data_IF_140425425253
#
_entry.id   IF_140425425253
#
_cell.length_a   1.000
_cell.length_b   1.000
_cell.length_c   1.000
_cell.angle_alpha   90.00
_cell.angle_beta   90.00
_cell.angle_gamma   90.00
#
_symmetry.space_group_name_H-M   'P 1'
#
loop_
_entity.id
_entity.type
_entity.pdbx_description
1 polymer ?
#
# COMPACT_ATOMS: atom_id res chain seq x y z
N UNK A 1 -16.92 -4.94 41.45
CA UNK A 1 -15.99 -4.93 40.61
C UNK A 1 -16.71 -5.47 39.31
N UNK A 2 -16.81 -4.43 38.34
CA UNK A 2 -17.06 -4.71 36.77
C UNK A 2 -15.57 -5.35 36.36
N UNK A 3 -16.14 -6.15 35.65
CA UNK A 3 -15.15 -7.00 34.44
C UNK A 3 -14.59 -5.69 32.94
N UNK A 4 -13.89 -5.90 32.71
CA UNK A 4 -13.83 -5.08 31.31
C UNK A 4 -13.89 -5.87 30.18
N UNK A 5 -14.72 -5.54 28.82
CA UNK A 5 -14.94 -6.17 27.65
C UNK A 5 -14.80 -5.17 26.91
N UNK A 6 -13.99 -5.96 25.25
CA UNK A 6 -13.64 -4.68 24.15
C UNK A 6 -14.54 -5.51 22.68
N UNK A 7 -14.97 -4.55 22.65
CA UNK A 7 -15.54 -4.23 21.69
C UNK A 7 -15.23 -5.09 20.53
N UNK A 8 -15.81 -6.39 19.57
CA UNK A 8 -15.23 -7.37 18.78
C UNK A 8 -14.59 -8.18 19.21
N UNK A 9 -14.38 -8.34 20.29
CA UNK A 9 -14.18 -9.75 20.91
C UNK A 9 -15.51 -10.60 21.52
N UNK A 10 -15.16 -11.75 21.48
CA UNK A 10 -16.04 -12.78 22.14
C UNK A 10 -15.80 -13.16 23.71
N UNK A 11 -16.52 -12.89 24.68
CA UNK A 11 -16.42 -13.23 25.97
C UNK A 11 -17.14 -14.65 26.72
N UNK A 12 -16.53 -15.75 26.83
CA UNK A 12 -17.65 -16.66 27.32
C UNK A 12 -17.99 -16.05 28.99
N UNK A 13 -19.26 -15.64 28.90
CA UNK A 13 -19.48 -15.95 30.52
C UNK A 13 -20.56 -16.97 31.29
N UNK A 14 -19.91 -17.77 32.06
CA UNK A 14 -20.52 -19.16 32.68
C UNK A 14 -20.58 -19.20 34.37
N UNK A 15 -22.04 -19.84 34.64
CA UNK A 15 -22.56 -19.57 35.63
C UNK A 15 -22.70 -20.68 36.71
N UNK A 16 -21.51 -21.55 37.73
CA UNK A 16 -20.98 -21.80 38.21
C UNK A 16 -22.27 -22.24 39.35
N UNK A 17 -22.68 -21.57 39.68
CA UNK A 17 -23.38 -21.28 41.11
C UNK A 17 -25.43 -20.63 40.72
N UNK A 18 -26.51 -21.54 41.03
CA UNK A 18 -27.71 -20.57 41.23
C UNK A 18 -28.10 -20.52 42.26
N UNK A 19 -29.14 -19.52 42.66
CA UNK A 19 -29.76 -19.57 43.50
C UNK A 19 -30.91 -20.67 44.29
N UNK A 20 -30.80 -21.53 43.13
CA UNK A 20 -31.44 -23.27 44.12
C UNK A 20 -30.56 -23.81 43.34
N UNK A 21 -30.64 -25.65 43.76
CA UNK A 21 -29.87 -26.59 42.55
C UNK A 21 -30.96 -26.67 41.82
N UNK A 22 -29.76 -26.77 40.51
CA UNK A 22 -30.63 -27.04 39.50
C UNK A 22 -30.00 -28.19 38.89
N UNK A 23 -31.46 -29.22 37.79
CA UNK A 23 -31.08 -30.37 37.42
C UNK A 23 -30.62 -30.26 35.78
N UNK A 24 -30.11 -30.78 35.60
CA UNK A 24 -29.62 -31.17 34.00
C UNK A 24 -30.45 -30.42 33.17
N UNK A 25 -31.53 -30.81 33.09
CA UNK A 25 -32.31 -30.71 32.28
C UNK A 25 -33.07 -28.79 32.70
N UNK A 26 -32.95 -28.44 33.77
CA UNK A 26 -32.81 -26.92 34.29
C UNK A 26 -31.78 -26.19 33.75
N UNK A 27 -30.93 -26.67 33.42
CA UNK A 27 -29.93 -26.15 33.28
C UNK A 27 -29.55 -25.68 31.37
N UNK A 28 -30.30 -26.65 30.51
CA UNK A 28 -30.24 -26.67 29.28
C UNK A 28 -31.66 -25.69 29.28
N UNK A 29 -32.67 -25.02 29.84
CA UNK A 29 -33.64 -24.01 29.81
C UNK A 29 -32.89 -22.37 30.25
N UNK A 30 -31.77 -22.21 30.58
CA UNK A 30 -31.26 -21.10 31.11
C UNK A 30 -31.32 -19.99 29.92
N UNK A 31 -31.89 -19.54 30.07
CA UNK A 31 -31.58 -18.24 28.97
C UNK A 31 -30.58 -17.10 29.23
N UNK A 32 -30.35 -16.05 28.41
CA UNK A 32 -29.39 -14.80 28.69
C UNK A 32 -30.37 -13.73 28.44
N UNK A 33 -30.21 -12.54 29.67
CA UNK A 33 -30.70 -11.42 29.20
C UNK A 33 -29.74 -9.91 29.50
N UNK A 34 -29.18 -8.77 28.90
CA UNK A 34 -28.88 -7.71 29.19
C UNK A 34 -29.45 -6.71 29.52
N UNK A 35 -28.68 -5.42 29.41
CA UNK A 35 -29.54 -4.18 30.04
C UNK A 35 -28.04 -2.90 30.40
N UNK A 36 -28.37 -2.07 29.74
CA UNK A 36 -27.75 -0.99 30.17
C UNK A 36 -27.78 -0.23 31.28
N UNK A 37 -26.90 0.46 31.94
CA UNK A 37 -27.62 1.19 33.45
C UNK A 37 -28.05 2.18 33.26
N UNK A 38 -29.45 2.15 33.61
CA UNK A 38 -30.69 3.05 33.54
C UNK A 38 -31.44 2.75 32.20
N UNK A 39 -30.65 1.84 31.38
CA UNK A 39 -31.87 1.06 30.45
C UNK A 39 -33.33 -0.30 30.69
N UNK A 40 -33.83 -0.26 29.62
CA UNK A 40 -34.43 -1.73 29.53
C UNK A 40 -33.69 -2.74 29.73
N UNK A 41 -34.64 -4.37 30.12
CA UNK A 41 -34.09 -5.37 29.56
C UNK A 41 -33.97 -5.95 27.97
N UNK A 42 -33.16 -6.74 27.35
CA UNK A 42 -33.21 -6.68 26.36
C UNK A 42 -32.57 -8.35 26.28
N UNK A 43 -32.88 -9.47 25.45
CA UNK A 43 -32.65 -10.62 25.09
C UNK A 43 -31.60 -10.93 24.18
N UNK A 44 -31.33 -11.95 24.93
CA UNK A 44 -29.79 -12.81 23.29
C UNK A 44 -30.63 -13.57 22.83
N UNK A 45 -30.86 -13.28 21.35
CA UNK A 45 -31.34 -14.69 20.43
C UNK A 45 -31.51 -15.97 20.70
N UNK A 46 -30.04 -16.39 20.74
CA UNK A 46 -29.55 -18.31 21.22
C UNK A 46 -29.36 -18.34 22.44
N UNK A 47 -30.23 -19.37 23.10
CA UNK A 47 -29.86 -20.32 24.32
C UNK A 47 -28.26 -20.27 24.73
N UNK A 48 -27.76 -20.25 26.18
CA UNK A 48 -26.67 -20.74 26.31
C UNK A 48 -26.24 -21.75 26.02
N UNK A 49 -25.34 -22.48 26.45
CA UNK A 49 -24.54 -24.26 26.46
C UNK A 49 -24.59 -24.33 27.91
N UNK A 50 -24.33 -26.20 27.78
CA UNK A 50 -23.33 -26.70 29.38
C UNK A 50 -21.70 -26.52 28.77
N UNK A 51 -20.94 -26.08 29.35
CA UNK A 51 -19.37 -26.48 29.15
C UNK A 51 -18.84 -27.69 29.42
N UNK A 52 -17.82 -27.99 29.25
CA UNK A 52 -17.12 -29.58 29.52
C UNK A 52 -16.83 -29.69 30.95
N UNK A 53 -17.26 -28.64 31.94
CA UNK A 53 -17.28 -28.52 33.30
C UNK A 53 -18.83 -28.59 33.59
N UNK A 54 -19.39 -28.56 33.06
CA UNK A 54 -20.79 -28.42 33.77
C UNK A 54 -21.77 -27.48 33.72
N UNK A 55 -21.21 -26.21 33.42
CA UNK A 55 -21.41 -24.67 33.82
C UNK A 55 -22.19 -24.67 32.67
N UNK A 56 -23.77 -23.52 32.99
CA UNK A 56 -24.04 -22.93 31.92
C UNK A 56 -23.34 -21.91 31.20
N UNK A 57 -22.72 -21.43 29.95
CA UNK A 57 -22.04 -20.60 29.37
C UNK A 57 -22.55 -20.30 28.37
N UNK A 58 -22.12 -19.00 27.74
CA UNK A 58 -22.47 -18.18 26.22
C UNK A 58 -21.72 -17.67 26.18
N UNK A 59 -21.49 -17.66 25.18
CA UNK A 59 -20.27 -16.90 23.92
C UNK A 59 -21.34 -15.34 23.53
N UNK A 60 -20.35 -14.30 24.16
CA UNK A 60 -21.25 -12.74 23.80
C UNK A 60 -20.40 -12.24 23.16
N UNK A 61 -20.24 -11.40 22.25
CA UNK A 61 -19.88 -9.89 21.75
C UNK A 61 -20.38 -9.05 21.89
N UNK A 62 -19.92 -7.61 21.61
CA UNK A 62 -20.39 -6.30 22.23
C UNK A 62 -19.94 -6.05 20.75
N UNK A 63 -21.64 -4.72 20.58
CA UNK A 63 -21.32 -3.82 19.25
C UNK A 63 -20.98 -2.63 20.01
N UNK A 64 -20.58 -2.15 18.81
CA UNK A 64 -19.97 -0.89 18.47
C UNK A 64 -20.69 0.51 19.47
N UNK A 65 -21.87 0.34 19.33
CA UNK A 65 -22.96 1.36 19.82
C UNK A 65 -23.11 1.10 21.22
N UNK A 66 -22.49 0.13 21.90
CA UNK A 66 -22.27 0.06 23.29
C UNK A 66 -20.89 0.40 23.64
N UNK A 67 -20.14 1.45 23.55
CA UNK A 67 -18.55 1.60 23.54
C UNK A 67 -18.71 2.61 25.10
N UNK A 68 -18.75 2.66 25.61
CA UNK A 68 -18.51 3.30 27.11
C UNK A 68 -19.47 2.62 27.82
N UNK A 69 -20.51 2.12 27.38
CA UNK A 69 -21.42 1.31 28.47
C UNK A 69 -21.08 0.57 29.77
N UNK A 70 -22.18 0.68 30.29
CA UNK A 70 -22.17 -0.45 31.59
C UNK A 70 -23.42 -1.43 31.29
N UNK A 71 -23.12 -2.08 30.53
CA UNK A 71 -23.83 -3.53 31.26
C UNK A 71 -23.67 -4.35 31.93
N UNK A 72 -25.15 -4.90 32.13
CA UNK A 72 -25.80 -6.10 33.51
C UNK A 72 -25.91 -7.08 32.61
N UNK A 73 -25.20 -8.52 32.63
CA UNK A 73 -25.46 -9.56 32.19
C UNK A 73 -26.21 -10.62 32.76
N UNK A 74 -27.17 -11.34 32.33
CA UNK A 74 -27.79 -12.20 33.35
C UNK A 74 -28.51 -13.16 32.89
N UNK A 75 -27.78 -14.14 33.24
CA UNK A 75 -28.45 -15.90 33.13
C UNK A 75 -29.75 -16.01 34.11
N UNK A 76 -31.05 -16.30 33.20
CA UNK A 76 -32.36 -16.36 34.11
C UNK A 76 -32.59 -18.12 33.79
N UNK A 77 -33.98 -18.79 34.19
CA UNK A 77 -34.13 -19.46 34.03
C UNK A 77 -36.04 -19.14 33.58
N UNK A 78 -36.60 -18.02 34.60
CA UNK A 78 -37.82 -17.99 34.78
C UNK A 78 -37.79 -15.94 34.78
N UNK A 79 -37.03 -15.27 34.93
CA UNK A 79 -37.11 -14.02 34.82
C UNK A 79 -36.14 -13.36 35.14
N UNK A 80 -35.42 -12.55 34.46
CA UNK A 80 -34.32 -11.58 34.56
C UNK A 80 -34.06 -10.76 35.86
N UNK A 81 -33.34 -11.06 36.57
CA UNK A 81 -32.83 -9.63 37.48
C UNK A 81 -31.47 -9.84 37.42
N UNK A 82 -31.45 -8.47 37.59
CA UNK A 82 -30.44 -7.21 37.71
C UNK A 82 -29.46 -7.63 38.85
N UNK A 83 -29.81 -7.74 40.18
CA UNK A 83 -28.65 -7.84 41.08
C UNK A 83 -27.82 -9.21 41.60
N UNK A 84 -28.81 -10.40 40.25
CA UNK A 84 -27.76 -11.34 40.00
C UNK A 84 -26.80 -10.88 38.96
N UNK A 85 -26.85 -10.40 38.48
CA UNK A 85 -25.90 -9.92 37.33
C UNK A 85 -24.42 -9.94 36.84
N UNK A 86 -23.62 -10.25 36.23
CA UNK A 86 -22.25 -9.77 36.31
C UNK A 86 -22.09 -8.38 35.44
N UNK A 87 -21.54 -7.24 36.06
CA UNK A 87 -21.49 -6.48 35.55
C UNK A 87 -20.41 -5.56 34.65
N UNK A 88 -20.23 -5.71 33.10
CA UNK A 88 -19.15 -5.61 32.43
C UNK A 88 -18.78 -3.63 32.39
N UNK A 89 -17.79 -3.18 32.14
CA UNK A 89 -17.52 -1.87 31.15
C UNK A 89 -17.13 -2.49 29.72
N UNK A 90 -17.71 -1.82 29.04
CA UNK A 90 -17.53 -2.23 27.44
C UNK A 90 -16.77 -1.24 26.85
N UNK A 91 -15.40 -1.32 26.35
CA UNK A 91 -14.33 -0.24 25.42
C UNK A 91 -14.29 -0.32 24.69
N UNK A 92 -13.94 0.22 24.00
CA UNK A 92 -13.54 0.32 22.94
C UNK A 92 -11.85 0.28 22.36
N UNK A 93 -11.68 -0.93 21.52
CA UNK A 93 -10.03 -1.29 20.93
C UNK A 93 -9.73 0.23 21.13
N UNK A 94 -7.92 -0.11 20.86
CA UNK A 94 -7.28 0.92 21.00
C UNK A 94 -7.12 1.00 19.62
N UNK A 95 -6.92 1.79 18.68
CA UNK A 95 -6.48 1.65 17.26
C UNK A 95 -5.52 1.68 17.12
N UNK A 96 -4.53 0.93 16.37
CA UNK A 96 -3.22 0.84 16.36
C UNK A 96 -2.61 1.03 15.00
N UNK A 97 -1.74 2.06 14.37
CA UNK A 97 -1.25 2.36 13.31
C UNK A 97 -0.30 1.11 13.10
N UNK A 98 -0.70 1.02 11.62
CA UNK A 98 0.10 -0.30 11.15
C UNK A 98 0.90 0.47 9.81
N UNK A 99 2.59 0.57 9.50
CA UNK A 99 2.95 1.10 8.81
C UNK A 99 3.54 -0.23 7.71
N UNK A 100 3.35 -0.42 6.56
CA UNK A 100 3.57 -1.54 5.62
C UNK A 100 4.60 -0.96 4.60
N UNK A 101 5.38 -1.66 4.78
CA UNK A 101 6.58 -1.42 3.32
C UNK A 101 6.92 -2.40 2.22
N UNK A 102 6.52 -2.19 0.86
CA UNK A 102 5.95 -2.88 -0.15
C UNK A 102 7.44 -2.91 -1.05
N UNK A 103 8.31 -4.01 -1.34
CA UNK A 103 9.67 -4.03 -1.20
C UNK A 103 9.46 -5.46 -2.82
N UNK A 104 9.93 -4.50 -3.96
CA UNK A 104 9.70 -5.39 -5.60
C UNK A 104 11.15 -6.34 -5.88
N UNK A 105 11.44 -6.33 -6.71
CA UNK A 105 12.86 -7.19 -6.80
C UNK A 105 12.95 -6.32 -8.67
N UNK A 106 14.50 -6.17 -8.79
CA UNK A 106 14.97 -5.59 -9.79
C UNK A 106 15.32 -7.02 -10.33
N UNK A 107 14.73 -7.18 -11.80
CA UNK A 107 15.41 -7.97 -13.13
C UNK A 107 15.75 -7.74 -14.42
N UNK A 108 15.65 -6.68 -14.48
CA UNK A 108 16.22 -5.81 -15.84
C UNK A 108 17.31 -5.61 -15.87
N UNK A 109 18.11 -4.82 -14.59
CA UNK A 109 19.21 -3.63 -14.44
C UNK A 109 19.91 -4.29 -13.30
N UNK A 110 20.24 -5.96 -13.06
CA UNK A 110 20.90 -6.36 -12.34
C UNK A 110 22.72 -6.34 -12.74
N UNK A 111 22.87 -5.24 -12.00
CA UNK A 111 24.35 -4.89 -11.76
C UNK A 111 24.44 -5.09 -10.28
N UNK A 112 26.07 -5.40 -10.26
CA UNK A 112 26.81 -5.43 -8.89
C UNK A 112 26.10 -4.13 -7.57
N UNK A 113 25.79 -2.80 -8.36
CA UNK A 113 24.82 -1.79 -7.33
C UNK A 113 23.47 -2.10 -7.50
N UNK A 114 22.98 -2.26 -8.49
CA UNK A 114 21.48 -2.24 -8.43
C UNK A 114 20.45 -3.65 -8.28
N UNK A 115 20.90 -4.90 -8.45
CA UNK A 115 19.51 -5.66 -7.55
C UNK A 115 19.25 -5.84 -6.55
N UNK A 116 19.84 -5.62 -5.39
CA UNK A 116 19.38 -5.34 -3.89
C UNK A 116 19.00 -3.72 -3.84
N UNK A 117 18.95 -3.00 -4.76
CA UNK A 117 18.39 -1.02 -4.15
C UNK A 117 17.02 -0.90 -3.21
N UNK A 118 16.41 -1.80 -3.90
CA UNK A 118 14.67 -2.27 -3.26
C UNK A 118 14.73 -2.04 -2.04
N UNK A 119 15.34 -3.52 -2.03
CA UNK A 119 15.59 -4.04 -0.53
C UNK A 119 16.44 -2.99 0.40
N UNK A 120 17.84 -2.35 0.39
CA UNK A 120 18.20 -1.81 0.66
C UNK A 120 17.36 -0.44 1.08
N UNK A 121 16.69 0.19 0.50
CA UNK A 121 15.62 1.39 1.11
C UNK A 121 14.69 1.01 2.00
N UNK A 122 14.60 -0.57 1.65
CA UNK A 122 13.17 -0.78 2.52
C UNK A 122 14.27 -0.90 3.99
N UNK A 123 15.69 -1.51 4.23
CA UNK A 123 16.02 -1.24 5.16
C UNK A 123 16.29 -0.18 5.70
N UNK A 124 16.79 0.19 5.13
CA UNK A 124 17.15 2.54 5.66
C UNK A 124 15.57 2.91 5.80
N UNK A 125 14.57 2.71 5.85
CA UNK A 125 13.25 3.10 5.77
C UNK A 125 13.12 2.55 7.50
N UNK A 126 13.23 1.18 7.71
CA UNK A 126 13.50 0.48 8.44
C UNK A 126 14.17 1.55 9.72
N UNK A 127 15.70 1.26 9.48
CA UNK A 127 16.33 1.84 10.57
C UNK A 127 16.23 3.36 10.97
N UNK A 128 16.16 4.50 9.65
CA UNK A 128 15.61 5.78 9.96
C UNK A 128 14.99 6.12 10.56
N UNK A 129 13.43 5.58 10.24
CA UNK A 129 11.83 6.20 10.69
C UNK A 129 10.96 5.32 10.99
N UNK A 130 11.06 4.20 11.10
CA UNK A 130 10.49 2.83 12.38
C UNK A 130 11.15 2.28 12.84
N UNK A 131 12.14 2.36 13.92
CA UNK A 131 13.23 1.22 14.43
C UNK A 131 12.34 0.92 15.65
N UNK A 132 11.41 1.54 16.18
CA UNK A 132 10.34 1.40 17.17
C UNK A 132 8.92 1.40 17.19
N UNK A 133 8.52 1.01 15.55
CA UNK A 133 7.08 1.22 15.14
C UNK A 133 6.73 -0.31 15.88
N UNK A 134 5.79 -0.10 16.52
CA UNK A 134 4.85 -1.86 17.02
C UNK A 134 4.31 -2.32 15.44
N UNK A 135 4.01 -1.84 15.17
CA UNK A 135 3.02 -2.32 13.93
C UNK A 135 3.82 -2.30 12.59
N UNK A 136 4.69 -2.66 12.35
CA UNK A 136 5.30 -2.74 11.04
C UNK A 136 5.63 -4.19 10.03
N UNK A 137 5.37 -4.08 9.10
CA UNK A 137 4.95 -5.10 7.49
C UNK A 137 6.44 -4.58 6.77
N UNK A 138 6.77 -5.41 6.45
CA UNK A 138 7.58 -5.65 5.03
C UNK A 138 6.83 -6.90 4.49
N UNK A 139 6.03 -6.47 2.97
CA UNK A 139 5.98 -7.60 2.12
C UNK A 139 6.84 -7.23 1.18
N UNK A 140 7.43 -8.75 0.65
CA UNK A 140 8.02 -8.31 -0.09
C UNK A 140 8.40 -9.62 -1.45
N UNK A 141 8.63 -9.64 -2.92
CA UNK A 141 8.58 -10.25 -3.89
C UNK A 141 9.70 -11.09 -3.73
N UNK A 142 10.42 -12.52 -3.30
CA UNK A 142 11.07 -12.86 -3.15
C UNK A 142 12.29 -13.38 -4.62
N UNK A 143 11.19 -12.84 -6.00
CA UNK A 143 11.58 -13.50 -7.27
C UNK A 143 13.31 -12.62 -7.78
N UNK A 144 14.11 -14.11 -7.98
CA UNK A 144 15.28 -13.52 -8.60
C UNK A 144 16.05 -13.49 -7.39
N UNK A 145 15.92 -13.08 -6.22
CA UNK A 145 17.01 -13.12 -5.09
C UNK A 145 17.22 -14.47 -4.75
N UNK A 146 18.53 -14.51 -4.31
CA UNK A 146 18.92 -15.66 -3.67
C UNK A 146 18.90 -15.82 -2.28
N UNK A 147 18.40 -17.58 -1.84
CA UNK A 147 17.85 -17.06 -0.50
C UNK A 147 19.25 -16.58 0.58
N UNK A 148 20.61 -16.60 0.31
CA UNK A 148 21.60 -15.78 1.26
C UNK A 148 21.03 -14.15 1.52
N UNK A 149 20.96 -13.55 0.30
CA UNK A 149 20.74 -12.54 -0.16
C UNK A 149 19.20 -11.82 0.82
N UNK A 150 18.01 -12.99 0.70
CA UNK A 150 16.57 -13.14 0.90
C UNK A 150 17.47 -12.87 3.12
N UNK A 151 18.34 -13.60 3.43
CA UNK A 151 18.31 -14.05 4.83
C UNK A 151 18.93 -12.88 5.29
N UNK A 152 20.20 -12.06 4.72
CA UNK A 152 20.47 -10.85 5.15
C UNK A 152 19.65 -9.73 5.19
N UNK A 153 18.83 -9.30 4.04
CA UNK A 153 17.32 -8.96 4.15
C UNK A 153 16.61 -9.11 5.12
N UNK A 154 16.07 -9.83 5.63
CA UNK A 154 15.29 -10.26 6.74
C UNK A 154 15.76 -9.77 7.99
N UNK A 155 17.62 -10.37 7.95
CA UNK A 155 18.55 -10.08 9.33
C UNK A 155 19.00 -8.76 9.66
N UNK A 156 18.45 -8.26 8.64
CA UNK A 156 18.88 -6.12 8.43
C UNK A 156 17.55 -5.63 8.94
N UNK A 157 16.56 -5.79 8.62
CA UNK A 157 15.31 -5.17 8.98
C UNK A 157 14.86 -5.73 10.87
N UNK A 158 15.22 -6.74 10.72
CA UNK A 158 15.36 -7.46 12.40
C UNK A 158 16.07 -6.76 12.67
N UNK A 159 17.52 -6.78 13.11
CA UNK A 159 18.49 -5.57 13.38
C UNK A 159 18.07 -4.31 14.18
N UNK A 160 16.80 -3.79 13.33
CA UNK A 160 17.00 -2.21 13.37
C UNK A 160 15.20 -2.17 14.53
N UNK A 161 14.39 -3.12 13.92
CA UNK A 161 12.94 -3.58 14.44
C UNK A 161 12.26 -4.90 14.45
N UNK A 162 12.93 -5.40 15.35
CA UNK A 162 13.11 -6.56 15.89
C UNK A 162 11.26 -7.25 15.73
N UNK A 163 10.16 -6.13 15.72
CA UNK A 163 8.74 -6.77 16.22
C UNK A 163 8.08 -6.87 14.45
N UNK A 164 8.92 -6.29 13.15
CA UNK A 164 8.82 -6.35 11.73
C UNK A 164 8.20 -7.89 11.50
N UNK A 165 6.97 -7.85 11.44
CA UNK A 165 6.49 -9.22 10.24
C UNK A 165 7.07 -8.83 8.89
N UNK A 166 8.03 -9.80 8.55
CA UNK A 166 8.65 -10.02 6.95
C UNK A 166 7.58 -11.51 6.33
N UNK A 167 6.84 -10.71 5.35
CA UNK A 167 5.78 -11.64 4.51
C UNK A 167 6.39 -11.89 3.01
N UNK A 168 6.68 -12.77 2.94
CA UNK A 168 7.21 -12.86 1.21
C UNK A 168 5.54 -13.28 0.48
N UNK A 169 5.33 -12.44 -0.50
CA UNK A 169 4.86 -12.41 -1.45
C UNK A 169 4.97 -12.28 -3.17
N UNK A 170 4.19 -13.27 -3.88
CA UNK A 170 4.57 -13.05 -5.51
C UNK A 170 3.41 -13.08 -6.12
N UNK A 171 2.45 -12.14 -5.47
CA UNK A 171 1.32 -12.27 -6.74
C UNK A 171 0.42 -10.51 -6.37
N UNK A 172 0.41 -9.77 -6.65
CA UNK A 172 -0.68 -8.67 -6.37
C UNK A 172 -1.95 -9.28 -5.52
N UNK A 173 -2.44 -10.39 -5.79
CA UNK A 173 -3.48 -10.35 -5.07
C UNK A 173 -3.12 -10.81 -3.20
N UNK A 174 -2.02 -11.60 -3.34
CA UNK A 174 -1.57 -11.60 -2.15
C UNK A 174 -0.90 -10.70 -1.09
N UNK A 175 -1.14 -9.42 -2.38
CA UNK A 175 -0.41 -7.90 -1.72
C UNK A 175 -1.87 -7.13 -1.58
N UNK A 176 -2.88 -7.29 -2.51
CA UNK A 176 -4.30 -6.68 -1.84
C UNK A 176 -5.38 -7.33 -0.77
N UNK A 177 -4.74 -8.22 -0.59
CA UNK A 177 -5.43 -9.42 0.49
C UNK A 177 -4.59 -8.79 1.80
N UNK A 178 -3.52 -9.10 1.78
CA UNK A 178 -2.56 -8.62 3.16
C UNK A 178 -3.35 -7.12 3.34
N UNK A 179 -3.44 -5.93 1.99
CA UNK A 179 -3.81 -4.59 2.32
C UNK A 179 -5.30 -4.55 2.94
N UNK A 180 -6.09 -5.03 2.59
CA UNK A 180 -7.64 -5.40 3.01
C UNK A 180 -7.98 -6.35 4.45
N UNK A 181 -7.21 -7.44 4.16
CA UNK A 181 -7.78 -8.62 5.87
C UNK A 181 -6.48 -8.51 6.66
N UNK A 182 -5.33 -7.73 6.45
CA UNK A 182 -4.39 -8.52 7.02
C UNK A 182 -3.68 -10.16 7.04
N UNK A 183 -4.03 -11.02 6.31
CA UNK A 183 -3.70 -12.10 5.48
C UNK A 183 -3.55 -12.26 4.15
N UNK A 184 -2.29 -12.92 3.68
CA UNK A 184 -2.32 -13.39 2.21
C UNK A 184 -3.09 -13.56 1.25
N UNK A 185 -4.19 -14.58 1.93
CA UNK A 185 -5.18 -15.52 1.74
C UNK A 185 -7.15 -15.11 1.96
N UNK A 186 -6.94 -13.57 2.60
CA UNK A 186 -8.26 -13.40 2.86
C UNK A 186 -9.10 -14.41 3.84
N UNK A 187 -8.40 -15.31 4.04
CA UNK A 187 -9.02 -16.28 5.01
C UNK A 187 -9.69 -15.85 6.42
N UNK A 188 -8.80 -14.60 6.48
CA UNK A 188 -9.65 -13.94 7.67
C UNK A 188 -9.41 -12.56 7.91
N UNK A 189 -10.68 -11.66 8.19
CA UNK A 189 -10.21 -10.53 7.92
C UNK A 189 -9.46 -9.53 9.39
N UNK A 190 -8.42 -9.72 9.81
CA UNK A 190 -7.84 -9.37 10.84
C UNK A 190 -7.36 -7.96 11.27
N UNK A 191 -7.96 -6.89 10.27
CA UNK A 191 -8.21 -5.52 10.50
C UNK A 191 -9.87 -5.59 10.91
N UNK A 192 -10.96 -6.12 10.93
CA UNK A 192 -11.98 -5.67 11.59
C UNK A 192 -11.98 -5.74 12.63
N UNK A 193 -11.30 -6.56 13.90
CA UNK A 193 -11.41 -6.73 14.99
C UNK A 193 -10.09 -6.79 15.55
N UNK A 194 -10.46 -6.70 16.90
CA UNK A 194 -9.27 -6.26 17.83
C UNK A 194 -8.40 -7.69 18.11
N UNK A 195 -6.60 -7.63 18.02
CA UNK A 195 -6.34 -8.62 18.44
C UNK A 195 -6.03 -9.02 19.86
N UNK A 196 -4.56 -10.26 20.36
CA UNK A 196 -4.80 -10.51 21.83
C UNK A 196 -4.46 -8.90 22.63
N UNK A 197 -3.61 -8.07 22.33
CA UNK A 197 -3.08 -6.91 22.94
C UNK A 197 -4.70 -5.87 22.92
N UNK A 198 -5.37 -6.54 22.41
CA UNK A 198 -6.98 -4.92 22.19
C UNK A 198 -6.65 -4.10 21.52
N UNK A 199 -5.94 -4.41 20.68
CA UNK A 199 -5.23 -3.17 19.26
C UNK A 199 -6.49 -3.66 17.87
N UNK A 200 -7.28 -2.69 17.42
CA UNK A 200 -7.76 -2.61 16.36
C UNK A 200 -6.72 -1.93 15.18
N UNK A 201 -5.70 -2.74 14.60
CA UNK A 201 -5.01 -2.73 13.33
C UNK A 201 -5.52 -1.94 12.02
N UNK A 202 -5.44 -0.98 11.83
CA UNK A 202 -5.68 -0.10 10.48
C UNK A 202 -4.46 0.48 10.04
N UNK A 203 -4.27 0.95 8.24
CA UNK A 203 -3.03 0.96 7.96
C UNK A 203 -3.08 2.53 8.32
N UNK A 204 -1.84 2.85 9.06
CA UNK A 204 -1.68 4.58 8.56
C UNK A 204 -0.92 4.98 7.44
N UNK A 205 0.25 3.81 7.29
CA UNK A 205 0.87 4.20 5.88
C UNK A 205 1.81 2.93 5.02
N UNK A 206 1.32 3.33 3.80
CA UNK A 206 2.20 2.31 2.86
C UNK A 206 3.13 3.11 2.01
N UNK A 207 4.36 1.99 2.12
CA UNK A 207 5.70 3.02 1.36
C UNK A 207 5.81 1.88 0.01
N UNK A 208 5.93 2.03 -1.35
CA UNK A 208 6.13 1.13 -1.71
C UNK A 208 7.72 1.46 -2.79
N UNK A 209 8.90 0.84 -2.70
CA UNK A 209 9.84 0.53 -3.52
C UNK A 209 9.95 -0.70 -4.78
N UNK A 210 10.06 -0.21 -5.33
CA UNK A 210 9.69 -1.22 -6.37
C UNK A 210 9.87 -0.35 -8.30
N UNK A 211 9.95 -0.98 -9.34
CA UNK A 211 9.95 -0.30 -10.70
C UNK A 211 8.21 0.31 -10.95
N UNK A 212 8.23 0.89 -12.16
CA UNK A 212 6.97 1.57 -11.84
C UNK A 212 6.75 1.99 -13.56
N UNK A 213 5.38 1.56 -14.18
CA UNK A 213 5.53 2.33 -15.33
C UNK A 213 4.41 3.60 -15.39
N UNK A 214 4.18 4.42 -16.34
CA UNK A 214 2.82 5.28 -16.23
C UNK A 214 1.88 4.59 -15.48
N UNK A 215 1.13 4.93 -14.62
CA UNK A 215 -0.31 4.37 -14.26
C UNK A 215 0.22 3.18 -13.56
N UNK A 216 1.34 2.54 -13.49
CA UNK A 216 1.10 1.06 -12.75
C UNK A 216 2.21 0.71 -12.13
N UNK A 217 2.69 0.11 -10.87
CA UNK A 217 3.54 -0.32 -10.02
C UNK A 217 4.12 -1.92 -11.04
N UNK A 218 5.18 -2.17 -10.62
CA UNK A 218 5.60 -3.28 -11.27
C UNK A 218 6.49 -4.06 -10.28
N UNK A 219 6.24 -5.18 -9.64
CA UNK A 219 7.11 -5.54 -8.56
C UNK A 219 7.71 -6.90 -8.59
N UNK A 220 7.87 -7.42 -10.41
CA UNK A 220 8.83 -8.16 -10.62
C UNK A 220 9.24 -8.11 -12.21
N UNK A 221 9.76 -6.62 -12.60
CA UNK A 221 9.86 -6.18 -13.85
C UNK A 221 10.70 -7.31 -14.23
N UNK A 222 11.08 -8.32 -15.56
CA UNK A 222 11.96 -9.12 -16.47
C UNK A 222 11.61 -8.90 -17.49
N UNK A 223 12.59 -9.33 -18.58
CA UNK A 223 13.34 -8.75 -19.88
C UNK A 223 12.27 -9.21 -21.06
N UNK A 224 11.85 -8.10 -22.48
CA UNK A 224 10.81 -8.17 -22.66
C UNK A 224 11.01 -9.24 -24.07
N UNK A 225 12.05 -10.68 -23.79
CA UNK A 225 12.22 -11.03 -25.14
C UNK A 225 10.65 -12.09 -25.59
N UNK A 226 10.15 -12.15 -24.55
CA UNK A 226 8.64 -12.78 -24.79
C UNK A 226 7.56 -12.41 -24.37
N UNK A 227 6.51 -12.08 -25.68
CA UNK A 227 5.29 -10.80 -25.68
C UNK A 227 4.67 -10.91 -24.57
N UNK A 228 4.69 -9.04 -24.41
CA UNK A 228 3.89 -8.98 -22.90
C UNK A 228 2.93 -9.41 -22.65
N UNK A 229 2.17 -10.86 -22.54
CA UNK A 229 1.42 -11.68 -22.37
C UNK A 229 1.80 -12.68 -21.57
N UNK A 230 3.00 -12.68 -21.08
CA UNK A 230 3.50 -13.65 -20.29
C UNK A 230 4.57 -13.00 -19.14
N UNK A 231 4.97 -11.65 -19.34
CA UNK A 231 5.48 -11.13 -17.95
C UNK A 231 4.74 -10.85 -16.88
N UNK A 232 5.31 -11.73 -15.99
CA UNK A 232 5.06 -11.12 -14.81
C UNK A 232 3.62 -10.46 -14.39
N UNK A 233 2.51 -10.65 -15.22
CA UNK A 233 1.08 -10.29 -14.96
C UNK A 233 0.69 -9.93 -13.85
N UNK A 234 0.84 -11.02 -13.01
CA UNK A 234 0.29 -11.27 -11.70
C UNK A 234 1.41 -10.19 -10.42
N UNK A 235 2.08 -9.96 -11.03
CA UNK A 235 3.10 -9.05 -10.04
C UNK A 235 2.92 -7.24 -10.72
N UNK A 236 1.85 -6.95 -10.75
CA UNK A 236 1.84 -5.38 -11.43
C UNK A 236 -0.04 -5.16 -10.88
N UNK A 237 0.02 -3.83 -10.01
CA UNK A 237 -0.93 -3.29 -9.84
C UNK A 237 -1.08 -1.64 -10.72
N UNK A 238 -2.22 -1.80 -11.40
CA UNK A 238 -2.66 -0.90 -12.64
C UNK A 238 -4.03 -0.12 -11.46
N UNK A 239 -4.18 0.79 -12.69
CA UNK A 239 -6.08 1.51 -12.25
C UNK A 239 -7.08 0.35 -12.58
N UNK A 240 -7.00 -0.35 -13.11
CA UNK A 240 -7.83 -1.84 -12.87
C UNK A 240 -8.70 -2.39 -12.09
N UNK A 241 -7.28 -2.42 -10.83
CA UNK A 241 -7.23 -2.93 -9.54
C UNK A 241 -7.43 -2.01 -8.48
N UNK A 242 -7.56 -0.72 -8.60
CA UNK A 242 -8.15 0.23 -7.72
C UNK A 242 -8.89 -0.28 -6.71
N UNK A 243 -10.25 -0.93 -7.40
CA UNK A 243 -11.52 -1.08 -6.66
C UNK A 243 -11.55 -2.64 -6.25
N UNK A 244 -10.16 -2.66 -6.53
CA UNK A 244 -10.72 -4.24 -5.08
C UNK A 244 -9.46 -3.52 -3.87
N UNK A 245 -8.87 -2.57 -3.60
CA UNK A 245 -8.50 -2.22 -2.48
C UNK A 245 -10.03 -1.56 -1.33
N UNK A 246 -9.77 -1.93 -0.39
CA UNK A 246 -10.82 -1.49 0.81
C UNK A 246 -10.46 -0.35 1.30
N UNK A 247 -11.20 0.83 1.46
CA UNK A 247 -11.28 2.42 2.13
C UNK A 247 -11.34 1.97 3.62
N UNK A 248 -11.75 1.00 4.22
CA UNK A 248 -12.31 0.46 5.28
C UNK A 248 -10.38 -0.02 6.13
N UNK A 249 -9.84 -0.60 5.57
CA UNK A 249 -8.74 -1.25 6.03
C UNK A 249 -7.47 0.12 6.42
N UNK A 250 -8.09 1.40 5.83
CA UNK A 250 -6.57 2.90 6.18
C UNK A 250 -7.82 3.39 7.16
N UNK A 251 -6.64 4.34 8.27
CA UNK A 251 -6.99 5.14 9.17
C UNK A 251 -7.55 6.08 8.21
N UNK A 252 -8.28 7.58 8.48
CA UNK A 252 -8.99 8.25 7.08
C UNK A 252 -7.92 9.20 7.34
N UNK A 253 -6.81 9.45 7.51
CA UNK A 253 -5.53 10.13 7.57
C UNK A 253 -4.34 9.21 6.76
N UNK A 254 -4.33 8.41 6.29
CA UNK A 254 -3.66 7.54 5.58
C UNK A 254 -2.86 8.18 4.59
N UNK A 255 -1.63 7.31 4.65
CA UNK A 255 -0.17 8.04 3.89
C UNK A 255 0.09 6.83 2.63
N UNK A 256 -0.16 6.93 1.51
CA UNK A 256 0.97 6.26 0.67
C UNK A 256 1.79 6.91 -0.19
N UNK A 257 3.54 6.79 0.21
CA UNK A 257 4.56 6.97 -0.49
C UNK A 257 4.76 5.83 -1.44
N UNK A 258 4.80 5.99 -3.00
CA UNK A 258 4.80 5.87 -3.86
C UNK A 258 6.39 6.07 -4.33
N UNK A 259 7.51 4.86 -4.19
CA UNK A 259 8.83 5.49 -4.94
C UNK A 259 9.07 4.54 -5.98
N UNK A 260 7.44 4.20 -7.09
CA UNK A 260 7.32 3.23 -7.82
C UNK A 260 7.29 4.19 -9.07
N UNK A 261 8.12 4.12 -10.09
CA UNK A 261 8.68 5.18 -11.42
C UNK A 261 7.62 5.77 -11.70
N UNK A 262 7.16 7.04 -11.92
CA UNK A 262 6.09 7.69 -12.79
C UNK A 262 4.75 7.23 -12.60
N UNK A 263 4.33 6.81 -11.38
CA UNK A 263 3.32 6.82 -10.81
C UNK A 263 2.07 7.12 -10.97
N UNK A 264 2.40 8.64 -10.86
CA UNK A 264 1.46 10.21 -10.79
C UNK A 264 1.60 10.27 -12.44
N UNK A 265 2.13 10.25 -13.58
CA UNK A 265 2.28 10.54 -14.81
C UNK A 265 1.35 9.33 -15.01
N UNK A 266 0.78 9.48 -16.32
CA UNK A 266 -0.17 8.76 -17.10
C UNK A 266 0.09 8.60 -18.51
N UNK A 267 0.83 9.37 -19.22
CA UNK A 267 1.01 9.39 -19.94
C UNK A 267 2.79 8.64 -20.66
N UNK A 268 2.85 7.60 -21.50
CA UNK A 268 3.94 7.08 -21.82
C UNK A 268 5.38 7.83 -22.59
N UNK A 269 5.06 9.27 -22.83
CA UNK A 269 6.05 10.01 -23.55
C UNK A 269 7.24 9.49 -22.71
N UNK A 270 8.49 9.78 -23.64
CA UNK A 270 10.00 10.24 -23.17
C UNK A 270 10.40 11.56 -22.23
N UNK A 271 9.98 12.47 -23.29
CA UNK A 271 9.88 13.80 -23.01
C UNK A 271 9.04 14.78 -23.15
N UNK A 272 8.87 15.75 -21.97
CA UNK A 272 7.51 16.71 -22.23
C UNK A 272 9.16 18.29 -22.82
N UNK A 273 10.01 18.00 -23.19
CA UNK A 273 10.87 18.96 -23.80
C UNK A 273 10.78 19.09 -25.28
N UNK A 274 10.19 20.29 -25.90
CA UNK A 274 10.25 20.76 -27.01
C UNK A 274 9.04 21.14 -27.29
N UNK A 275 9.02 21.69 -28.68
CA UNK A 275 7.56 22.32 -29.17
C UNK A 275 6.29 20.92 -29.21
N UNK A 276 5.41 21.34 -29.08
CA UNK A 276 4.13 20.85 -29.14
C UNK A 276 3.17 21.99 -29.93
N UNK A 277 2.24 21.56 -30.45
CA UNK A 277 1.48 22.28 -31.34
C UNK A 277 0.33 22.26 -31.37
N UNK A 278 -0.36 23.24 -31.36
CA UNK A 278 -1.81 23.58 -30.99
C UNK A 278 -2.88 24.03 -32.86
N UNK A 279 -3.21 23.20 -33.25
CA UNK A 279 -4.14 23.56 -34.21
C UNK A 279 -5.21 24.37 -33.76
N UNK A 280 -5.64 25.88 -34.55
CA UNK A 280 -6.74 26.73 -34.42
C UNK A 280 -7.41 26.63 -35.35
N UNK A 281 -9.24 25.94 -34.82
CA UNK A 281 -10.09 26.05 -35.95
C UNK A 281 -11.21 26.66 -35.88
N UNK A 282 -12.12 26.77 -36.69
CA UNK A 282 -13.66 27.24 -36.40
C UNK A 282 -14.49 25.76 -36.45
N UNK A 283 -15.05 25.92 -35.23
CA UNK A 283 -16.08 24.10 -35.30
C UNK A 283 -17.36 24.75 -36.01
N UNK A 284 -17.42 24.05 -37.07
CA UNK A 284 -19.03 23.75 -37.76
C UNK A 284 -19.92 24.59 -37.46
N UNK A 285 -19.69 26.11 -37.82
CA UNK A 285 -20.99 27.25 -38.28
C UNK A 285 -19.75 28.38 -38.44
N UNK A 286 -19.73 29.41 -39.33
CA UNK A 286 -19.30 30.13 -39.45
C UNK A 286 -19.65 31.50 -38.94
N UNK A 287 -20.91 31.67 -38.40
CA UNK A 287 -21.24 32.35 -37.95
C UNK A 287 -21.35 32.39 -36.27
N UNK A 288 -20.55 32.01 -35.92
CA UNK A 288 -20.05 32.09 -34.72
C UNK A 288 -18.07 32.15 -34.75
N UNK A 289 -18.15 33.33 -34.60
CA UNK A 289 -16.23 33.61 -34.79
C UNK A 289 -15.30 33.10 -33.59
N UNK A 290 -16.04 31.73 -32.77
CA UNK A 290 -15.46 31.20 -31.50
C UNK A 290 -14.30 30.42 -32.24
N UNK A 291 -12.60 30.91 -32.09
CA UNK A 291 -12.20 29.81 -32.22
C UNK A 291 -11.99 28.73 -31.13
N UNK A 292 -11.68 27.47 -31.67
CA UNK A 292 -11.15 26.25 -30.93
C UNK A 292 -10.04 25.86 -31.25
N UNK A 293 -8.95 25.22 -29.99
CA UNK A 293 -7.73 25.21 -30.63
C UNK A 293 -7.48 23.37 -29.75
N UNK A 294 -7.04 22.60 -30.77
CA UNK A 294 -6.65 21.41 -30.23
C UNK A 294 -4.99 20.97 -30.08
N UNK A 295 -4.38 20.70 -29.30
CA UNK A 295 -2.95 20.23 -29.32
C UNK A 295 -2.50 19.08 -29.96
N UNK A 296 -1.38 18.74 -30.20
CA UNK A 296 -0.90 17.91 -31.07
C UNK A 296 0.89 17.71 -30.54
N UNK A 297 1.04 16.50 -30.10
CA UNK A 297 2.58 16.08 -29.83
C UNK A 297 3.50 16.46 -30.96
N UNK A 298 2.97 16.56 -32.19
CA UNK A 298 4.04 16.00 -33.34
C UNK A 298 3.29 17.27 -34.35
N UNK A 299 4.73 17.96 -34.86
CA UNK A 299 3.62 18.87 -36.27
C UNK A 299 2.91 18.02 -37.26
N UNK A 300 3.63 16.26 -37.09
CA UNK A 300 2.89 16.01 -38.63
C UNK A 300 1.58 15.53 -38.39
N UNK A 301 0.67 15.22 -37.10
CA UNK A 301 -0.18 14.98 -36.39
C UNK A 301 -0.91 16.15 -36.45
N UNK A 302 -0.33 17.61 -36.36
CA UNK A 302 -1.07 18.86 -36.40
C UNK A 302 -1.31 19.31 -37.21
N UNK A 303 -0.40 18.69 -38.49
CA UNK A 303 -0.50 18.83 -39.62
C UNK A 303 -1.37 18.34 -40.83
N UNK A 304 -1.74 17.05 -40.22
CA UNK A 304 -3.04 16.01 -40.44
C UNK A 304 -3.93 16.45 -40.33
N UNK A 305 -4.34 16.72 -38.81
CA UNK A 305 -5.60 17.74 -38.44
C UNK A 305 -5.74 18.99 -39.31
N UNK A 306 -4.79 19.56 -39.14
CA UNK A 306 -5.22 21.00 -40.17
C UNK A 306 -5.55 20.54 -41.62
N UNK A 307 -5.07 19.85 -42.72
CA UNK A 307 -5.27 19.38 -43.90
C UNK A 307 -6.80 18.77 -43.10
N UNK A 308 -6.85 17.99 -42.76
CA UNK A 308 -8.35 17.48 -42.43
C UNK A 308 -9.74 18.25 -41.90
N UNK A 309 -9.34 19.58 -41.55
CA UNK A 309 -9.87 20.62 -41.50
C UNK A 309 -9.92 21.55 -42.15
N UNK A 310 -9.16 21.57 -43.52
CA UNK A 310 -9.41 22.63 -44.42
C UNK A 310 -9.65 21.72 -46.09
N UNK A 311 -10.27 20.18 -45.74
CA UNK A 311 -10.57 19.29 -47.29
C UNK A 311 -11.85 19.54 -46.70
N UNK A 312 -13.32 20.22 -45.91
CA UNK A 312 -14.35 20.43 -46.24
C UNK A 312 -14.77 21.78 -46.12
N UNK A 313 -16.31 22.36 -46.56
CA UNK A 313 -16.88 23.91 -46.38
C UNK A 313 -17.08 24.17 -45.21
N UNK A 314 -16.84 23.12 -44.02
CA UNK A 314 -17.72 23.34 -42.97
C UNK A 314 -16.60 23.92 -41.81
N UNK A 315 -15.26 23.13 -41.20
CA UNK A 315 -14.25 23.30 -40.69
C UNK A 315 -13.48 24.26 -41.39
N UNK A 316 -12.44 25.18 -40.89
CA UNK A 316 -11.27 25.74 -41.43
C UNK A 316 -10.45 26.14 -40.41
N UNK A 317 -9.50 25.18 -40.75
CA UNK A 317 -8.23 25.14 -40.05
C UNK A 317 -7.38 26.86 -40.33
N UNK A 318 -7.00 27.42 -38.98
CA UNK A 318 -6.21 28.93 -39.45
C UNK A 318 -4.76 28.49 -39.53
N UNK A 319 -4.56 27.98 -38.27
CA UNK A 319 -3.05 28.23 -38.15
C UNK A 319 -2.67 27.16 -37.24
N UNK A 320 -1.13 26.79 -37.04
CA UNK A 320 -0.57 25.94 -36.44
C UNK A 320 0.18 26.31 -35.39
N UNK A 321 0.62 26.92 -34.10
CA UNK A 321 0.96 27.09 -33.33
C UNK A 321 2.22 26.04 -32.25
N UNK A 322 3.51 26.40 -32.79
CA UNK A 322 4.43 25.85 -31.99
C UNK A 322 4.58 26.74 -30.22
N UNK A 323 4.13 25.76 -29.50
CA UNK A 323 3.69 25.80 -28.10
C UNK A 323 4.63 24.92 -26.71
N UNK A 324 5.23 25.24 -26.03
CA UNK A 324 5.92 24.26 -25.28
C UNK A 324 4.80 23.18 -24.79
N UNK A 325 5.14 21.69 -24.40
CA UNK A 325 4.34 20.55 -24.20
C UNK A 325 3.86 21.00 -22.99
N UNK A 326 2.65 20.99 -22.79
CA UNK A 326 1.89 21.57 -21.47
C UNK A 326 2.07 20.07 -20.22
N UNK A 327 2.76 20.69 -19.29
CA UNK A 327 2.32 19.86 -17.44
C UNK A 327 0.77 18.81 -18.09
N UNK A 328 0.16 19.44 -18.23
CA UNK A 328 -1.63 18.49 -18.86
C UNK A 328 -1.12 17.39 -19.27
N UNK A 329 0.19 17.08 -20.09
CA UNK A 329 -0.09 16.27 -21.21
C UNK A 329 0.56 14.93 -20.45
N UNK A 330 1.20 15.27 -19.07
CA UNK A 330 1.38 13.66 -17.99
C UNK A 330 0.21 13.51 -17.59
N UNK A 331 -1.12 14.18 -17.60
CA UNK A 331 -2.31 14.09 -17.22
C UNK A 331 -2.11 13.95 -15.78
N UNK A 332 -1.48 14.41 -14.58
CA UNK A 332 -1.58 13.31 -13.60
C UNK A 332 -2.69 12.96 -12.72
N UNK A 333 -3.77 13.93 -12.85
CA UNK A 333 -5.09 13.69 -12.98
C UNK A 333 -5.98 12.37 -13.02
N UNK A 334 -5.18 11.90 -14.31
CA UNK A 334 -5.73 10.45 -14.63
C UNK A 334 -4.67 9.55 -14.48
N UNK A 335 -3.73 9.48 -13.20
CA UNK A 335 -2.93 8.78 -12.58
C UNK A 335 -3.04 7.72 -11.97
N UNK A 336 -2.46 6.48 -11.48
CA UNK A 336 -2.63 5.79 -10.68
C UNK A 336 -3.20 6.23 -9.55
N UNK A 337 -1.71 7.49 -9.25
CA UNK A 337 -2.00 7.84 -7.86
C UNK A 337 -3.11 8.80 -7.60
N UNK A 338 -3.76 9.48 -8.44
CA UNK A 338 -4.98 10.15 -8.15
C UNK A 338 -6.03 9.09 -7.87
N UNK A 339 -6.12 7.81 -8.71
CA UNK A 339 -7.45 6.64 -8.65
C UNK A 339 -7.41 6.33 -7.21
N UNK A 340 -6.03 6.06 -6.67
CA UNK A 340 -5.88 5.58 -5.61
C UNK A 340 -6.58 6.63 -4.39
N UNK A 341 -5.93 7.55 -4.32
CA UNK A 341 -6.15 9.05 -3.81
C UNK A 341 -7.90 8.74 -3.99
N UNK A 342 -8.62 9.17 -4.58
CA UNK A 342 -10.12 9.25 -5.03
C UNK A 342 -10.89 8.03 -4.59
N UNK A 343 -10.42 6.91 -4.94
CA UNK A 343 -10.85 5.68 -4.49
C UNK A 343 -10.94 5.42 -2.81
N UNK A 344 -10.04 5.55 -2.13
CA UNK A 344 -9.76 5.16 -0.88
C UNK A 344 -9.52 5.98 0.47
N UNK A 345 -9.74 7.79 -0.47
CA UNK A 345 -9.68 8.68 -0.01
C UNK A 345 -8.66 9.00 1.17
N UNK A 346 -7.35 8.63 0.74
CA UNK A 346 -5.84 8.84 1.09
C UNK A 346 -5.12 9.83 0.80
N UNK A 347 -4.21 10.15 1.22
CA UNK A 347 -2.76 10.95 0.73
C UNK A 347 -1.84 10.14 0.38
N UNK A 348 -1.96 10.45 -1.50
CA UNK A 348 -1.16 9.48 -2.02
C UNK A 348 0.13 10.57 -2.96
N UNK A 349 1.75 9.81 -2.32
CA UNK A 349 2.83 11.16 -2.66
C UNK A 349 3.70 10.19 -3.50
N UNK A 350 3.93 10.91 -4.58
CA UNK A 350 5.21 10.52 -5.68
C UNK A 350 5.30 11.69 -6.30
N UNK A 351 6.19 11.00 -7.24
CA UNK A 351 7.18 11.70 -8.15
C UNK A 351 5.92 11.11 -9.75
N UNK A 352 5.84 12.28 -11.13
CA UNK A 352 5.51 12.47 -11.87
C UNK A 352 6.23 11.84 -13.07
N UNK A 353 8.03 12.17 -12.50
CA UNK A 353 8.74 11.35 -13.15
C UNK A 353 9.89 9.83 -12.77
N UNK A 354 9.89 9.28 -12.97
CA UNK A 354 10.60 8.15 -12.81
C UNK A 354 11.65 8.48 -11.23
N UNK A 355 11.78 7.28 -10.11
CA UNK A 355 12.51 6.75 -8.76
C UNK A 355 13.69 7.01 -9.40
N UNK A 356 14.30 8.44 -8.59
CA UNK A 356 16.01 7.71 -8.85
C UNK A 356 16.73 6.91 -7.59
N UNK A 357 16.83 5.68 -7.75
CA UNK A 357 17.82 5.10 -6.91
C UNK A 357 19.22 4.85 -6.77
N UNK A 358 20.02 6.11 -7.57
CA UNK A 358 21.62 6.15 -7.27
C UNK A 358 21.90 6.40 -7.07
N UNK A 359 21.20 6.91 -5.48
CA UNK A 359 21.46 7.35 -4.36
C UNK A 359 21.71 5.98 -3.37
N UNK A 360 21.29 5.00 -4.07
CA UNK A 360 21.24 3.89 -2.84
C UNK A 360 22.64 3.27 -1.95
N UNK A 361 23.78 3.49 -2.52
CA UNK A 361 25.01 3.51 -2.21
C UNK A 361 26.25 5.03 -2.47
N UNK A 362 25.48 5.51 -2.64
CA UNK A 362 26.33 7.31 -2.90
C UNK A 362 26.97 7.33 -1.31
N UNK A 363 27.80 6.73 -0.89
CA UNK A 363 28.58 7.16 0.56
C UNK A 363 29.56 8.15 0.56
N UNK A 364 29.79 8.98 -0.66
CA UNK A 364 30.99 9.97 -0.49
C UNK A 364 32.27 9.36 -0.04
N UNK A 365 32.70 9.86 0.98
CA UNK A 365 34.03 9.58 1.70
C UNK A 365 33.60 9.11 3.62
N UNK A 366 32.10 8.58 3.20
CA UNK A 366 32.05 7.54 4.75
C UNK A 366 32.73 6.26 4.30
N UNK A 367 33.76 6.59 5.04
CA UNK A 367 34.35 4.57 4.80
C UNK A 367 33.98 3.86 5.96
N UNK A 368 33.24 3.98 6.89
CA UNK A 368 32.95 3.50 8.26
C UNK A 368 31.12 2.97 7.64
N UNK A 369 30.81 3.75 6.28
CA UNK A 369 29.59 2.84 5.83
C UNK A 369 30.37 1.48 4.75
N UNK A 370 31.51 2.11 3.95
CA UNK A 370 31.81 1.18 3.09
C UNK A 370 32.57 -0.33 3.67
N UNK A 371 33.18 -0.23 5.11
CA UNK A 371 33.45 -1.20 5.73
C UNK A 371 32.33 -2.26 6.28
N UNK A 372 31.04 -1.55 6.14
CA UNK A 372 30.50 -2.98 6.29
C UNK A 372 29.44 -3.43 4.94
N UNK A 373 30.09 -3.30 3.74
CA UNK A 373 29.77 -4.09 2.57
C UNK A 373 30.38 -5.55 2.64
N UNK A 374 28.94 -6.13 2.25
CA UNK A 374 28.69 -7.24 2.33
C UNK A 374 28.66 -7.44 0.67
N UNK A 375 29.35 -8.98 -0.07
CA UNK A 375 29.12 -9.49 -0.84
C UNK A 375 28.64 -10.49 -1.31
N UNK A 376 27.53 -11.18 -2.11
CA UNK A 376 26.86 -12.43 -2.41
C UNK A 376 27.12 -12.75 -4.07
N UNK A 377 27.26 -14.19 -3.65
CA UNK A 377 27.29 -14.19 -5.19
C UNK A 377 26.21 -14.48 -6.10
N UNK A 378 26.28 -14.42 -7.18
CA UNK A 378 24.47 -13.77 -8.38
C UNK A 378 25.35 -14.20 -9.78
N UNK A 379 25.32 -15.49 -10.78
CA UNK A 379 25.76 -15.28 -11.94
C UNK A 379 24.97 -14.77 -13.02
N UNK A 380 23.59 -14.06 -12.61
CA UNK A 380 22.80 -13.13 -13.24
C UNK A 380 22.79 -12.18 -13.05
N UNK A 381 23.66 -11.66 -12.11
CA UNK A 381 24.48 -10.29 -12.31
C UNK A 381 24.61 -9.81 -13.34
N UNK A 382 24.68 -9.78 -14.48
CA UNK A 382 25.47 -9.04 -15.34
C UNK A 382 25.73 -7.63 -16.01
N UNK A 383 26.86 -7.09 -15.61
CA UNK A 383 27.59 -6.04 -16.17
C UNK A 383 27.29 -5.08 -16.20
N UNK A 384 28.17 -4.11 -15.49
CA UNK A 384 28.24 -2.60 -15.20
C UNK A 384 28.03 -1.50 -16.63
N UNK A 385 26.54 -0.80 -16.64
CA UNK A 385 26.28 0.03 -17.56
C UNK A 385 27.84 0.90 -17.78
N UNK A 386 28.87 1.21 -17.05
CA UNK A 386 29.67 2.22 -17.33
C UNK A 386 30.96 1.23 -17.45
N UNK A 387 32.16 1.40 -18.55
CA UNK A 387 33.42 1.02 -18.65
C UNK A 387 34.52 1.31 -17.08
N UNK A 388 34.00 2.46 -16.47
CA UNK A 388 34.63 2.81 -15.09
C UNK A 388 34.75 1.49 -13.95
N UNK A 389 32.92 1.49 -14.32
CA UNK A 389 32.97 -0.10 -13.08
C UNK A 389 33.49 -1.46 -13.30
N UNK A 390 34.14 -1.52 -15.17
CA UNK A 390 34.82 -2.58 -15.12
C UNK A 390 36.35 -2.47 -14.22
N UNK A 391 36.84 -1.56 -13.89
CA UNK A 391 38.19 -1.27 -13.31
C UNK A 391 37.64 -2.28 -11.93
N UNK A 392 36.45 -1.86 -11.34
CA UNK A 392 36.22 -2.22 -9.81
C UNK A 392 35.75 -3.61 -10.03
N UNK A 393 35.09 -4.38 -10.88
CA UNK A 393 35.02 -5.91 -11.12
C UNK A 393 36.17 -6.45 -10.98
N UNK A 394 36.79 -5.87 -12.09
CA UNK A 394 37.95 -6.85 -12.30
C UNK A 394 38.89 -6.66 -11.21
N UNK A 395 38.87 -5.72 -9.97
CA UNK A 395 40.31 -5.96 -9.08
C UNK A 395 39.27 -6.35 -7.67
N UNK A 396 38.07 -7.01 -7.88
CA UNK A 396 37.61 -8.08 -6.23
C UNK A 396 37.34 -9.56 -7.20
N UNK A 397 38.04 -9.81 -8.47
CA UNK A 397 37.55 -10.71 -9.21
C UNK A 397 35.97 -11.13 -9.36
N UNK A 398 35.34 -10.14 -9.09
CA UNK A 398 34.00 -10.28 -9.19
C UNK A 398 32.87 -9.82 -10.48
N UNK A 399 32.87 -11.23 -11.04
CA UNK A 399 32.24 -11.23 -11.75
C UNK A 399 30.97 -11.70 -10.71
N UNK A 400 29.82 -12.12 -11.47
CA UNK A 400 28.57 -12.73 -10.67
C UNK A 400 28.51 -12.32 -9.31
N UNK A 401 28.62 -11.23 -8.58
CA UNK A 401 28.72 -10.41 -7.01
C UNK A 401 27.29 -9.35 -7.59
N UNK A 402 26.88 -9.26 -6.06
CA UNK A 402 25.81 -7.92 -5.62
C UNK A 402 26.34 -7.69 -4.37
N UNK A 403 26.19 -6.12 -4.22
CA UNK A 403 26.66 -5.42 -2.74
C UNK A 403 25.26 -5.64 -1.84
N UNK A 404 25.64 -5.69 -0.67
CA UNK A 404 24.96 -5.27 0.10
C UNK A 404 25.52 -4.63 1.27
N UNK A 405 24.63 -4.07 2.01
CA UNK A 405 25.23 -3.06 3.40
C UNK A 405 24.12 -3.57 3.95
N UNK A 406 24.11 -4.10 5.66
CA UNK A 406 23.23 -4.10 6.80
C UNK A 406 22.44 -3.23 7.10
N UNK A 407 23.17 -1.89 7.16
CA UNK A 407 22.23 -0.92 7.33
C UNK A 407 21.65 -0.28 6.25
N UNK A 408 21.39 -0.86 5.15
CA UNK A 408 20.55 -0.66 4.16
C UNK A 408 21.26 0.69 3.47
N UNK A 409 20.47 0.78 2.97
CA UNK A 409 20.78 2.31 1.86
C UNK A 409 21.25 3.28 2.50
N UNK A 410 22.22 4.01 1.90
CA UNK A 410 22.84 4.76 2.54
C UNK A 410 21.90 6.53 2.42
N UNK A 411 21.62 6.72 1.12
CA UNK A 411 20.85 7.90 0.59
C UNK A 411 19.16 7.54 0.17
N UNK A 412 18.30 8.72 0.69
CA UNK A 412 16.91 8.15 0.14
C UNK A 412 16.48 8.26 -1.58
N UNK A 413 15.29 7.61 -2.09
CA UNK A 413 14.94 7.73 -3.39
C UNK A 413 14.57 8.87 -3.93
N UNK A 414 15.00 9.61 -4.84
CA UNK A 414 15.29 11.06 -5.31
C UNK A 414 14.16 10.89 -6.45
N UNK A 415 13.58 12.08 -6.78
CA UNK A 415 12.99 12.36 -8.31
C UNK A 415 14.44 12.02 -9.26
N UNK A 416 14.03 11.53 -10.37
CA UNK A 416 14.64 11.00 -11.64
C UNK A 416 15.03 12.21 -12.69
N UNK A 417 15.41 11.95 -13.84
CA UNK A 417 16.06 12.89 -15.00
C UNK A 417 14.64 12.60 -16.08
N UNK A 418 13.58 11.55 -16.04
CA UNK A 418 13.01 11.21 -17.09
C UNK A 418 11.63 10.91 -16.40
N UNK A 419 10.77 11.22 -17.40
CA UNK A 419 10.63 11.69 -18.65
C UNK A 419 10.89 13.52 -18.39
N UNK A 420 11.68 13.41 -19.30
CA UNK A 420 12.24 15.17 -19.28
C UNK A 420 11.24 16.17 -19.32
N UNK A 421 11.53 17.51 -18.44
CA UNK A 421 10.57 18.42 -18.73
C UNK A 421 9.59 18.42 -17.67
N UNK A 422 9.39 17.88 -16.90
CA UNK A 422 8.50 17.02 -15.91
C UNK A 422 9.42 17.78 -14.29
N UNK A 423 8.28 18.77 -13.73
CA UNK A 423 8.75 18.90 -12.09
C UNK A 423 9.56 17.64 -11.41
N UNK A 424 10.36 17.98 -11.02
CA UNK A 424 11.42 16.66 -10.36
C UNK A 424 11.27 17.29 -8.63
N UNK A 425 10.10 17.17 -8.38
CA UNK A 425 9.10 17.34 -6.92
C UNK A 425 8.73 16.32 -6.94
N UNK A 426 7.83 15.72 -5.65
CA UNK A 426 7.33 14.82 -4.70
C UNK A 426 5.64 15.49 -5.63
N UNK A 427 5.07 14.75 -5.09
CA UNK A 427 3.61 15.39 -5.55
C UNK A 427 2.33 14.90 -4.51
N UNK A 428 1.57 15.45 -4.17
CA UNK A 428 0.67 14.91 -2.84
C UNK A 428 -0.72 14.92 -3.59
N UNK A 429 -1.40 13.90 -4.12
CA UNK A 429 -2.48 13.76 -4.65
C UNK A 429 -3.83 13.55 -3.23
N UNK A 430 -4.79 14.18 -3.31
CA UNK A 430 -6.04 14.30 -2.77
C UNK A 430 -7.24 13.85 -3.40
N UNK A 431 -8.06 13.31 -2.62
CA UNK A 431 -9.45 12.98 -3.39
C UNK A 431 -9.98 14.69 -3.79
N UNK A 432 -10.28 13.98 -5.40
CA UNK A 432 -10.48 14.77 -6.47
C UNK A 432 -10.12 16.37 -6.72
N UNK A 433 -8.84 16.45 -6.79
CA UNK A 433 -8.26 17.71 -6.04
C UNK A 433 -7.06 17.42 -7.17
N UNK A 434 -6.93 18.94 -7.90
CA UNK A 434 -5.16 18.86 -8.23
C UNK A 434 -3.74 18.55 -8.08
N UNK A 435 -3.37 17.88 -7.88
CA UNK A 435 -2.02 17.42 -7.72
C UNK A 435 -1.25 18.41 -7.27
N UNK A 436 -0.40 18.61 -5.69
CA UNK A 436 0.13 19.59 -5.40
C UNK A 436 1.87 19.44 -5.34
N UNK A 437 2.88 20.21 -5.74
CA UNK A 437 4.01 20.12 -5.08
C UNK A 437 3.88 19.99 -3.82
N UNK A 438 5.18 19.18 -3.48
CA UNK A 438 5.50 19.30 -1.94
C UNK A 438 6.94 19.40 -1.75
#
# INVERSE_FOLDING_TARGET
>A
MSKEVIIGKEYVFSVAKFNKDLSNADKEKVEWAWKKEGGEIQYFEKQGYIDDKGNVSKKISFDKNLAGEKIYIMPFLEEPDPSVSVIVQVLTPVLAKEIIIITGTEKESETFGNKLMFMAQTVREVRVNYSNQKYLTVLYYPDDYSNEQIDAFKKAILSFNDKTEIIEIDTRQKMIDYINTKTIDASKNDRELPNDNNDLVKIDTIKIFSHGMPSRFTFGLGWPLVPVEINNVDQEFNKTHVSLLQKEAFIAEAKLYSFACRSGNNSTQQSFIGPGYNVVYYPINPRSLVTTTKFFETRTEAQRFFDSKNSGMINKAIRIETVPTPFEQAKPQESLAQDIANHLDIKVYTYLVRSNYSNTWNEGDDQKYRDQYEHYEDEDAHNPINPKDWYRAYKSGGWDEVIWNPKGAYGPVKAGETPKGLPRKLYLFTKNSKPVPQ
#
